data_IF_345697735894
#
_entry.id   IF_345697735894
#
_cell.length_a   1.000
_cell.length_b   1.000
_cell.length_c   1.000
_cell.angle_alpha   90.00
_cell.angle_beta   90.00
_cell.angle_gamma   90.00
#
_symmetry.space_group_name_H-M   'P 1'
#
loop_
_entity.id
_entity.type
_entity.pdbx_description
1 polymer ?
#
# COMPACT_ATOMS: atom_id res chain seq x y z
N UNK A 1 -11.25 -9.92 -21.95
CA UNK A 1 -9.53 -9.61 -21.51
C UNK A 1 -9.86 -8.83 -20.30
N UNK A 2 -8.90 -9.20 -18.74
CA UNK A 2 -9.10 -9.01 -18.15
C UNK A 2 -7.36 -8.10 -18.00
N UNK A 3 -7.11 -6.49 -18.07
CA UNK A 3 -6.30 -5.82 -17.60
C UNK A 3 -5.80 -5.82 -16.59
N UNK A 4 -5.22 -7.07 -15.92
CA UNK A 4 -4.24 -7.20 -14.89
C UNK A 4 -3.67 -5.84 -14.68
N UNK A 5 -4.24 -4.12 -13.75
CA UNK A 5 -3.19 -3.81 -13.78
C UNK A 5 -2.88 -3.41 -12.33
N UNK A 6 -1.56 -3.87 -12.05
CA UNK A 6 -1.09 -4.46 -11.06
C UNK A 6 -1.09 -2.78 -10.35
N UNK A 7 -1.12 -2.88 -9.16
CA UNK A 7 -0.35 -1.53 -8.42
C UNK A 7 0.74 -1.08 -8.38
N UNK A 8 0.95 -0.06 -8.53
CA UNK A 8 2.26 0.56 -8.62
C UNK A 8 2.93 0.78 -7.34
N UNK A 9 4.47 0.48 -7.58
CA UNK A 9 4.93 0.99 -6.15
C UNK A 9 4.75 2.25 -5.56
N UNK A 10 4.49 3.14 -5.67
CA UNK A 10 3.56 4.56 -5.55
C UNK A 10 2.35 4.32 -5.02
N UNK A 11 1.31 3.58 -5.42
CA UNK A 11 0.07 3.55 -5.01
C UNK A 11 0.30 2.24 -3.91
N UNK A 12 1.12 1.73 -4.03
CA UNK A 12 1.01 0.29 -2.56
C UNK A 12 1.67 1.22 -1.79
N UNK A 13 2.77 2.11 -1.33
CA UNK A 13 2.89 3.16 -0.98
C UNK A 13 2.05 4.16 -0.41
N UNK A 14 1.38 4.56 -0.88
CA UNK A 14 0.34 5.31 -0.81
C UNK A 14 -1.12 4.81 -0.01
N UNK A 15 -1.20 3.64 -0.39
CA UNK A 15 -2.08 2.58 0.69
C UNK A 15 -1.66 2.45 1.92
N UNK A 16 -0.42 2.12 2.10
CA UNK A 16 0.28 1.71 3.40
C UNK A 16 0.61 3.28 4.25
N UNK A 17 0.39 4.20 3.66
CA UNK A 17 0.98 5.45 4.13
C UNK A 17 -1.06 6.03 4.78
N UNK A 18 -1.48 5.83 3.57
CA UNK A 18 -2.93 5.99 4.55
C UNK A 18 -3.80 5.06 5.03
N UNK A 19 -3.62 3.87 5.55
CA UNK A 19 -4.17 3.22 6.57
C UNK A 19 -3.14 3.80 7.58
N UNK A 20 -1.91 3.82 7.49
CA UNK A 20 -1.22 3.89 8.97
C UNK A 20 -1.61 5.35 9.81
N UNK A 21 -2.63 5.98 8.70
CA UNK A 21 -3.02 7.41 9.09
C UNK A 21 -4.72 6.94 9.22
N UNK A 22 -4.94 5.44 9.48
CA UNK A 22 -6.54 5.37 10.05
C UNK A 22 -7.62 6.06 9.02
N UNK A 23 -7.36 6.00 7.25
CA UNK A 23 -7.99 6.19 6.47
C UNK A 23 -8.32 4.83 5.99
N UNK A 24 -10.10 4.95 5.95
CA UNK A 24 -10.66 3.64 5.43
C UNK A 24 -10.36 3.25 3.63
N UNK A 25 -10.37 2.06 3.73
CA UNK A 25 -10.16 1.35 2.51
C UNK A 25 -10.79 1.66 0.94
N UNK A 26 -12.32 2.07 1.52
CA UNK A 26 -13.31 2.69 0.11
C UNK A 26 -12.57 4.26 -0.14
N UNK A 27 -11.80 4.92 1.06
CA UNK A 27 -11.56 6.04 0.38
C UNK A 27 -10.43 6.34 -0.22
N UNK A 28 -9.41 5.45 0.38
CA UNK A 28 -8.38 5.09 -0.70
C UNK A 28 -8.58 4.58 -2.04
N UNK A 29 -9.72 3.53 -2.25
CA UNK A 29 -10.16 3.49 -3.82
C UNK A 29 -10.24 4.30 -4.79
N UNK A 30 -11.32 5.06 -4.09
CA UNK A 30 -11.89 6.53 -4.59
C UNK A 30 -10.53 7.22 -4.98
N UNK A 31 -9.84 7.57 -3.67
CA UNK A 31 -8.39 8.40 -4.17
C UNK A 31 -7.69 7.67 -5.52
N UNK A 32 -7.74 6.48 -5.30
CA UNK A 32 -6.04 5.84 -6.46
C UNK A 32 -7.23 5.42 -7.40
N UNK A 33 -8.75 5.49 -8.04
CA UNK A 33 -9.48 5.23 -9.20
C UNK A 33 -9.55 3.93 -9.40
N UNK A 34 -9.09 2.80 -8.04
CA UNK A 34 -8.94 1.39 -8.34
C UNK A 34 -9.80 0.75 -7.33
N UNK A 35 -10.71 -0.36 -7.81
CA UNK A 35 -11.60 -1.11 -7.29
C UNK A 35 -11.04 -1.82 -5.64
N UNK A 36 -12.16 -1.78 -4.95
CA UNK A 36 -11.85 -1.72 -3.65
C UNK A 36 -11.49 -3.23 -3.27
N UNK A 37 -12.09 -4.30 -4.22
CA UNK A 37 -11.20 -5.36 -4.09
C UNK A 37 -9.65 -5.48 -4.24
N UNK A 38 -8.76 -4.68 -5.34
CA UNK A 38 -7.81 -4.61 -5.29
C UNK A 38 -6.97 -3.96 -4.18
N UNK A 39 -7.46 -3.32 -3.21
CA UNK A 39 -6.90 -2.18 -2.48
C UNK A 39 -6.62 -3.81 -1.15
N UNK A 40 -7.98 -4.08 -0.95
CA UNK A 40 -8.17 -5.47 -0.10
C UNK A 40 -6.81 -6.36 -0.60
N UNK A 41 -7.00 -7.00 -1.36
CA UNK A 41 -5.98 -7.79 -1.88
C UNK A 41 -4.65 -7.48 -1.84
N UNK A 42 -4.29 -6.16 -1.96
CA UNK A 42 -3.04 -5.62 -1.59
C UNK A 42 -2.58 -5.55 -0.04
N UNK A 43 -3.38 -5.59 0.62
CA UNK A 43 -3.53 -5.44 1.97
C UNK A 43 -3.10 -6.89 2.82
N UNK A 44 -4.28 -7.81 1.84
CA UNK A 44 -4.25 -9.19 2.71
C UNK A 44 -3.02 -9.74 2.33
N UNK A 45 -2.55 -9.51 0.96
CA UNK A 45 -0.94 -9.70 0.74
C UNK A 45 0.24 -9.56 1.62
N UNK A 46 -0.12 -7.89 1.78
CA UNK A 46 1.07 -7.11 2.94
C UNK A 46 1.05 -8.18 4.25
N UNK A 47 -0.22 -8.78 4.60
CA UNK A 47 -0.35 -9.29 6.12
C UNK A 47 0.00 -10.87 6.56
N UNK A 48 0.55 -11.39 5.21
CA UNK A 48 1.03 -12.81 5.13
C UNK A 48 2.38 -12.73 5.61
N UNK A 49 3.21 -11.85 6.06
CA UNK A 49 4.76 -12.02 6.43
C UNK A 49 5.04 -11.12 7.54
N UNK A 50 5.04 -10.85 9.12
CA UNK A 50 5.17 -10.60 9.33
C UNK A 50 6.86 -10.19 9.83
N UNK A 51 7.80 -10.76 8.89
CA UNK A 51 9.21 -9.99 8.60
C UNK A 51 9.25 -8.94 8.02
N UNK A 52 8.88 -8.47 7.07
CA UNK A 52 8.35 -6.83 6.29
C UNK A 52 8.11 -6.39 7.00
N UNK A 53 7.87 -5.59 8.39
CA UNK A 53 7.45 -4.54 8.96
C UNK A 53 8.33 -4.01 9.74
N UNK A 54 9.47 -4.70 10.13
CA UNK A 54 10.83 -3.81 10.46
C UNK A 54 11.78 -3.94 9.03
N UNK A 55 11.48 -4.83 8.15
CA UNK A 55 12.35 -4.28 6.90
C UNK A 55 11.77 -3.39 6.46
N UNK A 56 10.62 -3.05 5.83
CA UNK A 56 10.13 -2.09 5.33
C UNK A 56 10.20 -0.34 6.01
N UNK A 57 10.31 -0.32 7.30
CA UNK A 57 10.66 0.44 8.66
C UNK A 57 11.99 0.88 8.49
N UNK A 58 13.00 0.17 7.79
CA UNK A 58 14.33 0.40 7.71
C UNK A 58 15.06 1.06 6.28
N UNK A 59 14.01 0.68 5.61
CA UNK A 59 14.36 1.02 4.03
C UNK A 59 13.58 2.93 3.85
N UNK A 60 12.35 2.60 4.69
CA UNK A 60 11.40 4.03 4.81
C UNK A 60 12.58 5.32 5.74
N UNK A 61 12.97 5.06 6.55
CA UNK A 61 14.00 5.76 7.19
C UNK A 61 15.46 6.06 6.46
N UNK A 62 15.50 5.53 5.58
CA UNK A 62 17.06 5.79 4.16
C UNK A 62 16.43 6.90 3.56
N UNK A 63 15.34 6.34 2.92
CA UNK A 63 14.38 7.48 1.89
C UNK A 63 13.83 8.66 2.38
N UNK A 64 13.41 8.78 3.85
CA UNK A 64 13.17 10.13 4.09
C UNK A 64 13.99 11.24 4.65
N UNK A 65 15.49 10.31 5.45
CA UNK A 65 16.56 11.03 5.58
C UNK A 65 17.35 11.96 4.29
N UNK A 66 17.02 11.94 3.05
CA UNK A 66 17.71 12.00 1.81
C UNK A 66 17.49 13.67 1.47
N UNK A 67 16.17 14.43 2.05
CA UNK A 67 15.94 15.90 2.23
C UNK A 67 16.73 16.50 3.20
#
# INVERSE_FOLDING_TARGET
>A
MNTFNHLTQEERFYIYTQLKQGVSKNQIAITLGRHKSTIGREITRNTGKPESVASYRQEMQLQTARV
#
